data_IF_972025806905
#
_entry.id   IF_972025806905
#
_cell.length_a   1.000
_cell.length_b   1.000
_cell.length_c   1.000
_cell.angle_alpha   90.00
_cell.angle_beta   90.00
_cell.angle_gamma   90.00
#
_symmetry.space_group_name_H-M   'P 1'
#
loop_
_entity.id
_entity.type
_entity.pdbx_description
1 polymer ?
#
# COMPACT_ATOMS: atom_id res chain seq x y z
N UNK A 1 -16.23 75.19 -4.02
CA UNK A 1 -14.59 75.72 -4.49
C UNK A 1 -13.76 74.38 -4.61
N UNK A 2 -13.94 73.69 -5.81
CA UNK A 2 -12.90 72.84 -6.81
C UNK A 2 -12.18 72.16 -6.12
N UNK A 3 -11.79 71.27 -6.88
CA UNK A 3 -10.77 70.29 -6.65
C UNK A 3 -10.38 69.68 -6.03
N UNK A 4 -9.54 68.25 -5.29
CA UNK A 4 -9.07 67.44 -7.03
C UNK A 4 -9.63 65.63 -6.38
N UNK A 5 -9.83 65.19 -8.11
CA UNK A 5 -9.70 63.37 -8.33
C UNK A 5 -9.05 62.89 -7.66
N UNK A 6 -9.90 61.56 -7.71
CA UNK A 6 -9.85 60.29 -7.49
C UNK A 6 -10.34 59.47 -9.09
N UNK A 7 -9.51 58.83 -9.65
CA UNK A 7 -9.45 58.26 -10.87
C UNK A 7 -9.38 56.62 -10.46
N UNK A 8 -10.35 56.42 -11.38
CA UNK A 8 -10.66 54.87 -11.01
C UNK A 8 -9.63 53.82 -11.47
N UNK A 9 -9.06 52.72 -11.21
CA UNK A 9 -9.27 51.59 -12.08
C UNK A 9 -9.44 50.36 -11.54
N UNK A 10 -10.64 49.92 -11.65
CA UNK A 10 -11.07 48.26 -12.35
C UNK A 10 -10.77 47.98 -12.87
N UNK A 11 -10.08 46.68 -13.18
CA UNK A 11 -9.96 46.01 -14.60
C UNK A 11 -10.31 44.63 -14.08
N UNK A 12 -10.56 44.09 -15.37
CA UNK A 12 -10.94 42.20 -14.94
C UNK A 12 -10.16 41.99 -16.01
N UNK A 13 -9.35 40.84 -15.58
CA UNK A 13 -8.43 39.87 -16.74
C UNK A 13 -9.88 39.02 -17.51
N UNK A 14 -9.64 39.13 -18.64
CA UNK A 14 -9.85 38.73 -19.71
C UNK A 14 -8.98 37.59 -20.51
N UNK A 15 -9.79 36.29 -21.06
CA UNK A 15 -8.63 35.41 -21.36
C UNK A 15 -7.87 36.20 -22.49
N UNK A 16 -7.00 36.17 -22.98
CA UNK A 16 -5.95 36.05 -23.70
C UNK A 16 -5.98 34.43 -25.11
N UNK A 17 -6.45 34.82 -26.39
CA UNK A 17 -6.44 33.41 -26.87
C UNK A 17 -5.82 34.40 -28.44
N UNK A 18 -4.33 34.51 -28.58
CA UNK A 18 -3.76 34.33 -29.81
C UNK A 18 -3.59 33.74 -31.14
N UNK A 19 -4.36 34.77 -31.92
CA UNK A 19 -4.27 34.48 -33.33
C UNK A 19 -3.57 35.07 -33.79
N UNK A 20 -2.40 34.92 -34.70
CA UNK A 20 -1.61 35.29 -35.13
C UNK A 20 -1.88 35.39 -37.29
N UNK A 21 -2.51 36.97 -37.59
CA UNK A 21 -2.89 36.81 -38.56
C UNK A 21 -1.79 37.39 -39.76
N UNK A 22 -1.76 36.56 -41.25
CA UNK A 22 -0.56 37.25 -42.10
C UNK A 22 -1.75 37.89 -42.71
N UNK A 23 -1.68 38.49 -44.08
CA UNK A 23 -2.11 39.83 -44.77
C UNK A 23 -2.04 38.94 -46.41
N UNK A 24 -2.79 39.48 -46.81
CA UNK A 24 -3.03 39.00 -48.72
C UNK A 24 -2.09 39.64 -49.73
N UNK A 25 -1.41 38.92 -50.71
CA UNK A 25 -2.93 39.36 -51.56
C UNK A 25 -2.79 37.77 -53.14
N UNK A 26 -3.05 37.25 -53.42
CA UNK A 26 -3.94 37.43 -55.39
C UNK A 26 -2.81 36.73 -56.15
N UNK A 27 -2.61 35.68 -56.61
CA UNK A 27 -3.90 35.01 -57.85
C UNK A 27 -3.21 33.45 -58.14
N UNK A 28 -4.61 32.82 -58.46
CA UNK A 28 -5.04 31.60 -59.20
C UNK A 28 -3.61 30.97 -60.18
N UNK A 29 -4.24 29.04 -60.26
CA UNK A 29 -4.69 27.99 -59.33
C UNK A 29 -3.99 26.65 -59.47
N UNK A 30 -4.29 25.67 -58.86
CA UNK A 30 -3.73 24.24 -58.84
C UNK A 30 -2.47 23.71 -58.34
N UNK A 31 -2.86 23.32 -57.26
CA UNK A 31 -2.32 21.77 -56.64
C UNK A 31 -2.76 21.84 -55.18
N UNK A 32 -3.17 21.09 -54.65
CA UNK A 32 -4.27 20.95 -53.85
C UNK A 32 -2.72 20.28 -53.27
N UNK A 33 -2.08 20.52 -51.99
CA UNK A 33 -0.85 19.94 -51.19
C UNK A 33 -1.69 19.57 -49.63
N UNK A 34 -2.68 19.44 -49.69
CA UNK A 34 -2.76 19.64 -48.19
C UNK A 34 -1.47 18.83 -47.02
N UNK A 35 -1.01 19.84 -46.28
CA UNK A 35 0.29 19.24 -44.96
C UNK A 35 -0.76 19.55 -43.77
N UNK A 36 -1.83 18.39 -43.71
CA UNK A 36 -2.19 17.86 -42.79
C UNK A 36 -0.98 17.37 -41.95
N UNK A 37 -0.37 18.00 -41.13
CA UNK A 37 0.31 17.47 -40.04
C UNK A 37 0.07 16.18 -39.19
N UNK A 38 0.31 14.81 -39.69
CA UNK A 38 0.11 13.64 -38.78
C UNK A 38 0.81 13.74 -37.82
N UNK A 39 0.51 13.98 -36.65
CA UNK A 39 0.38 13.40 -35.60
C UNK A 39 0.87 11.83 -35.40
N UNK A 40 2.03 11.32 -35.54
CA UNK A 40 2.22 9.93 -35.88
C UNK A 40 1.61 9.31 -34.72
N UNK A 41 0.75 7.91 -35.00
CA UNK A 41 0.02 6.81 -34.39
C UNK A 41 0.99 6.77 -32.97
N UNK A 42 1.89 6.46 -33.17
CA UNK A 42 3.26 6.75 -31.28
C UNK A 42 2.33 7.39 -30.53
N UNK A 43 2.32 8.96 -30.92
CA UNK A 43 1.88 9.92 -30.46
C UNK A 43 0.52 10.02 -29.49
N UNK A 44 -0.28 9.32 -30.28
CA UNK A 44 -1.53 9.65 -29.74
C UNK A 44 -1.57 8.38 -29.30
N UNK A 45 -1.02 7.15 -28.86
CA UNK A 45 -0.91 6.04 -27.85
C UNK A 45 -0.09 6.45 -26.49
N UNK A 46 1.16 7.20 -26.55
CA UNK A 46 1.56 7.69 -25.46
C UNK A 46 0.98 9.15 -24.73
N UNK A 47 0.36 9.57 -25.51
CA UNK A 47 -0.31 10.81 -25.09
C UNK A 47 -2.01 10.13 -24.33
N UNK A 48 -2.59 9.08 -24.92
CA UNK A 48 -3.43 8.67 -23.89
C UNK A 48 -3.13 7.34 -22.48
N UNK A 49 -1.74 6.95 -22.57
CA UNK A 49 -1.60 6.29 -21.25
C UNK A 49 -1.09 7.32 -20.16
N UNK A 50 -0.63 8.30 -20.78
CA UNK A 50 0.01 9.43 -19.96
C UNK A 50 -1.39 10.77 -19.59
N UNK A 51 -2.29 10.17 -19.40
CA UNK A 51 -3.45 10.98 -18.98
C UNK A 51 -3.67 11.09 -17.98
N UNK A 52 -3.34 10.24 -17.50
CA UNK A 52 -3.94 10.39 -15.64
C UNK A 52 -2.73 10.31 -14.53
N UNK A 53 -1.68 10.82 -15.43
CA UNK A 53 -0.48 10.43 -14.73
C UNK A 53 0.23 12.21 -14.14
N UNK A 54 0.60 12.60 -12.99
CA UNK A 54 0.85 13.76 -12.57
C UNK A 54 2.35 14.40 -13.49
N UNK A 55 3.21 13.31 -13.99
CA UNK A 55 4.25 14.17 -14.58
C UNK A 55 4.53 13.55 -15.89
N UNK A 56 3.35 13.95 -17.06
CA UNK A 56 3.25 13.84 -17.80
C UNK A 56 4.88 13.86 -18.85
N UNK A 57 5.55 14.66 -18.32
CA UNK A 57 6.84 14.90 -19.39
C UNK A 57 7.70 13.50 -18.79
N UNK A 58 7.58 12.81 -17.47
CA UNK A 58 8.61 11.99 -17.34
C UNK A 58 7.85 10.68 -18.20
N UNK A 59 6.42 10.26 -18.12
CA UNK A 59 5.60 9.27 -18.85
C UNK A 59 6.26 9.48 -20.17
N UNK A 60 5.78 10.46 -20.70
CA UNK A 60 6.30 10.62 -22.20
C UNK A 60 7.90 10.19 -22.88
N UNK A 61 8.94 10.54 -21.46
CA UNK A 61 9.93 10.16 -21.43
C UNK A 61 10.32 9.15 -21.48
N UNK A 62 9.45 7.87 -20.56
CA UNK A 62 9.71 6.62 -20.54
C UNK A 62 9.31 5.78 -21.55
N UNK A 63 8.35 6.26 -22.29
CA UNK A 63 7.56 5.66 -23.20
C UNK A 63 8.46 5.88 -24.65
N UNK A 64 8.86 7.00 -24.93
CA UNK A 64 9.61 7.31 -25.96
C UNK A 64 10.55 6.26 -26.62
N UNK A 65 10.77 5.36 -26.48
CA UNK A 65 11.02 4.03 -27.15
C UNK A 65 10.06 2.92 -27.37
N UNK A 66 9.06 3.30 -27.06
CA UNK A 66 7.93 2.13 -27.26
C UNK A 66 7.09 2.40 -28.87
N UNK A 67 7.14 2.12 -29.69
CA UNK A 67 6.55 1.97 -30.86
C UNK A 67 5.93 0.78 -30.88
N UNK A 68 4.58 0.95 -30.58
CA UNK A 68 3.77 -0.43 -30.48
C UNK A 68 1.85 0.08 -30.54
N UNK A 69 1.44 -0.39 -31.10
CA UNK A 69 -0.09 -0.15 -31.04
C UNK A 69 -1.16 -1.03 -30.02
N UNK A 70 -0.16 -2.25 -29.38
CA UNK A 70 -0.68 -2.91 -28.43
C UNK A 70 -0.75 -2.08 -26.66
N UNK A 71 -1.25 -2.09 -26.34
CA UNK A 71 -1.37 -1.07 -24.65
C UNK A 71 -0.32 -2.09 -23.64
N UNK A 72 -0.67 -3.21 -23.55
CA UNK A 72 0.13 -4.09 -22.70
C UNK A 72 1.52 -4.05 -22.91
N UNK A 73 2.23 -3.78 -23.91
CA UNK A 73 3.28 -3.75 -24.12
C UNK A 73 3.93 -2.03 -23.12
N UNK A 74 2.76 -1.17 -22.77
CA UNK A 74 3.02 0.26 -22.13
C UNK A 74 3.46 -0.46 -20.59
N UNK A 75 2.33 -1.15 -20.05
CA UNK A 75 2.45 -2.16 -18.82
C UNK A 75 3.84 -2.68 -18.33
N UNK A 76 4.07 -3.49 -19.27
CA UNK A 76 5.87 -4.82 -19.57
C UNK A 76 6.42 -3.33 -19.07
N UNK A 77 6.52 -2.37 -20.21
CA UNK A 77 7.75 -1.53 -20.42
C UNK A 77 7.61 -0.75 -18.91
N UNK A 78 6.94 -0.11 -18.43
CA UNK A 78 6.82 0.17 -16.68
C UNK A 78 7.32 -0.68 -15.79
N UNK A 79 6.60 -1.87 -15.69
CA UNK A 79 6.86 -2.51 -14.63
C UNK A 79 8.55 -3.46 -15.19
N UNK A 80 8.99 -3.69 -16.41
CA UNK A 80 10.53 -3.75 -16.23
C UNK A 80 11.46 -2.98 -16.16
N UNK A 81 11.03 -1.67 -16.44
CA UNK A 81 11.89 -0.34 -16.06
C UNK A 81 11.93 -0.29 -14.33
N UNK A 82 11.15 -0.31 -13.76
CA UNK A 82 11.27 -0.61 -11.92
C UNK A 82 11.38 -1.64 -11.76
N UNK A 83 11.92 -2.41 -12.46
CA UNK A 83 12.50 -3.81 -11.72
C UNK A 83 13.87 -3.36 -12.00
N UNK A 84 14.49 -3.45 -12.77
CA UNK A 84 15.40 -2.86 -13.42
C UNK A 84 16.30 -1.55 -11.84
N UNK A 85 15.59 -0.59 -11.76
CA UNK A 85 16.06 0.32 -10.89
C UNK A 85 15.85 -0.59 -9.43
N UNK A 86 14.79 -1.26 -9.19
CA UNK A 86 15.23 -2.44 -7.78
C UNK A 86 15.90 -2.97 -7.73
N UNK A 87 16.64 -3.79 -8.98
CA UNK A 87 18.39 -4.43 -8.70
C UNK A 87 19.32 -3.80 -8.83
N UNK A 88 18.94 -2.23 -9.25
CA UNK A 88 20.03 -1.34 -9.23
C UNK A 88 20.03 -0.98 -7.91
N UNK A 89 18.60 -1.09 -6.82
CA UNK A 89 19.20 -0.60 -5.34
C UNK A 89 19.68 -1.35 -4.53
N UNK A 90 19.11 -2.83 -5.14
CA UNK A 90 19.72 -4.11 -4.16
C UNK A 90 21.47 -4.35 -4.60
N UNK A 91 21.73 -4.08 -5.92
CA UNK A 91 22.92 -3.97 -5.80
C UNK A 91 24.02 -2.95 -5.07
N UNK A 92 23.53 -1.39 -4.76
CA UNK A 92 23.89 -0.32 -4.43
C UNK A 92 23.98 -0.55 -3.33
N UNK A 93 22.96 -1.48 -2.82
CA UNK A 93 22.93 -1.63 -0.96
C UNK A 93 23.75 -2.81 -0.38
N UNK A 94 24.46 -3.97 -1.31
CA UNK A 94 25.59 -4.84 -0.93
C UNK A 94 26.39 -3.91 -1.33
N UNK A 95 26.88 -3.20 -1.93
CA UNK A 95 28.14 -2.09 -2.01
C UNK A 95 28.63 -1.01 -1.27
N UNK A 96 27.49 -0.57 -0.75
CA UNK A 96 27.41 0.72 0.18
C UNK A 96 27.60 -0.51 1.79
N UNK A 97 27.12 -1.53 1.51
CA UNK A 97 27.31 -2.43 3.36
C UNK A 97 29.10 -2.81 2.80
N UNK A 98 29.47 -3.37 1.84
CA UNK A 98 30.81 -3.30 1.55
C UNK A 98 31.56 -2.23 2.01
N UNK A 99 31.53 -1.32 1.46
CA UNK A 99 31.97 0.38 1.58
C UNK A 99 32.21 0.39 3.31
N UNK A 100 30.84 0.24 4.00
CA UNK A 100 30.81 0.56 5.27
C UNK A 100 31.42 -0.22 6.30
N UNK A 101 31.97 -1.35 5.78
CA UNK A 101 32.13 -2.73 6.59
C UNK A 101 33.07 -2.49 7.99
N UNK A 102 33.39 -1.76 7.92
CA UNK A 102 34.47 -1.42 8.68
C UNK A 102 33.66 -0.05 9.67
N UNK A 103 32.51 0.29 9.31
CA UNK A 103 31.60 1.51 10.12
C UNK A 103 30.70 0.58 10.80
N UNK A 104 30.10 1.75 11.54
CA UNK A 104 28.82 1.59 12.56
C UNK A 104 28.08 0.09 12.56
N UNK A 105 27.88 -0.24 13.10
CA UNK A 105 27.11 -1.71 13.14
C UNK A 105 25.31 -1.73 12.14
N UNK A 106 25.21 -0.66 12.86
CA UNK A 106 23.46 -0.03 12.55
C UNK A 106 23.55 0.12 10.88
N UNK A 107 24.58 0.94 10.26
CA UNK A 107 24.33 0.86 8.98
C UNK A 107 24.05 -0.18 8.38
N UNK A 108 25.37 -1.52 8.48
CA UNK A 108 24.90 -2.58 8.17
C UNK A 108 23.38 -3.24 8.45
N UNK A 109 23.22 -3.16 9.53
CA UNK A 109 21.69 -3.57 10.07
C UNK A 109 20.05 -3.21 8.95
N UNK A 110 20.54 -1.65 8.94
CA UNK A 110 19.61 -0.93 7.64
C UNK A 110 20.48 -1.56 6.40
N UNK A 111 21.48 -1.80 5.64
CA UNK A 111 21.47 -2.22 4.25
C UNK A 111 21.17 -3.42 4.46
N UNK A 112 20.75 -4.54 5.36
CA UNK A 112 20.49 -5.63 5.56
C UNK A 112 19.33 -5.69 5.13
N UNK A 113 17.98 -4.95 6.65
CA UNK A 113 16.64 -4.98 6.08
C UNK A 113 16.76 -4.31 4.52
N UNK A 114 17.28 -3.39 4.17
CA UNK A 114 16.85 -2.84 3.12
C UNK A 114 16.89 -4.07 2.14
N UNK A 115 17.81 -4.84 1.78
CA UNK A 115 18.34 -5.68 1.27
C UNK A 115 16.99 -6.51 0.77
N UNK A 116 16.85 -7.04 2.22
CA UNK A 116 15.53 -7.79 2.11
C UNK A 116 14.18 -7.17 1.25
N UNK A 117 13.90 -5.96 1.84
CA UNK A 117 12.93 -5.33 1.10
C UNK A 117 12.84 -5.43 0.03
N UNK A 118 14.50 -5.15 -0.75
CA UNK A 118 14.48 -4.95 -1.97
C UNK A 118 14.19 -6.08 -3.23
N UNK A 119 14.60 -7.28 -2.01
CA UNK A 119 14.37 -8.70 -2.56
C UNK A 119 12.87 -9.04 -2.81
N UNK A 120 12.22 -8.56 -1.75
CA UNK A 120 10.60 -8.49 -1.49
C UNK A 120 10.23 -7.65 -2.94
N UNK A 121 10.39 -6.78 -2.86
CA UNK A 121 10.03 -5.95 -4.52
C UNK A 121 10.27 -6.39 -5.67
N UNK A 122 11.41 -7.04 -5.67
CA UNK A 122 12.14 -7.41 -6.79
C UNK A 122 10.67 -9.11 -7.14
N UNK A 123 10.38 -9.77 -6.62
CA UNK A 123 9.81 -10.64 -6.51
C UNK A 123 8.31 -10.57 -6.94
N UNK A 124 7.48 -9.41 -6.35
CA UNK A 124 6.34 -8.65 -6.01
C UNK A 124 6.07 -8.11 -7.93
N UNK A 125 6.99 -7.65 -8.23
CA UNK A 125 7.66 -7.13 -9.86
C UNK A 125 7.80 -8.31 -10.82
N UNK A 126 8.28 -9.60 -10.72
CA UNK A 126 8.61 -10.68 -11.25
C UNK A 126 7.07 -11.82 -11.21
N UNK A 127 6.09 -11.19 -10.17
CA UNK A 127 4.86 -11.63 -10.10
C UNK A 127 3.82 -10.85 -11.45
N UNK A 128 4.03 -9.54 -11.67
CA UNK A 128 3.68 -8.36 -12.28
C UNK A 128 3.82 -8.64 -13.38
N UNK A 129 5.04 -8.82 -14.08
CA UNK A 129 5.62 -9.40 -15.31
C UNK A 129 5.26 -10.41 -16.42
N UNK A 130 4.88 -11.56 -14.40
CA UNK A 130 4.53 -12.51 -15.44
C UNK A 130 2.80 -12.50 -16.11
N UNK A 131 2.30 -11.63 -15.31
CA UNK A 131 0.93 -11.54 -15.67
C UNK A 131 0.89 -10.98 -16.53
N UNK A 132 1.46 -10.08 -16.91
CA UNK A 132 1.43 -9.12 -18.26
C UNK A 132 2.07 -9.73 -19.60
N UNK A 133 2.88 -10.43 -19.00
CA UNK A 133 3.70 -11.68 -20.31
C UNK A 133 2.93 -12.02 -21.22
N UNK A 134 1.38 -12.28 -20.87
CA UNK A 134 0.61 -13.20 -22.29
C UNK A 134 0.25 -11.88 -23.15
N UNK A 135 -0.23 -11.10 -23.15
CA UNK A 135 -0.59 -10.31 -24.13
C UNK A 135 -2.40 -10.02 -24.05
N UNK A 136 -2.93 -10.10 -23.12
CA UNK A 136 -4.15 -10.90 -22.68
C UNK A 136 -4.40 -9.56 -21.97
N UNK A 137 -5.23 -8.78 -22.69
CA UNK A 137 -6.05 -7.13 -22.53
C UNK A 137 -7.01 -7.96 -21.21
N UNK A 138 -7.60 -8.35 -21.52
CA UNK A 138 -8.62 -8.84 -20.43
C UNK A 138 -8.36 -9.86 -18.95
N UNK A 139 -6.47 -10.18 -19.12
CA UNK A 139 -6.18 -10.86 -17.86
C UNK A 139 -5.65 -9.43 -17.25
N UNK A 140 -5.03 -8.26 -18.09
CA UNK A 140 -4.84 -6.89 -17.30
C UNK A 140 -5.76 -6.00 -16.87
N UNK A 141 -7.20 -6.21 -17.01
CA UNK A 141 -8.36 -5.48 -16.79
C UNK A 141 -8.97 -6.14 -15.63
N UNK A 142 -8.83 -7.94 -15.72
CA UNK A 142 -9.34 -8.60 -15.03
C UNK A 142 -8.40 -8.33 -13.67
N UNK A 143 -7.23 -8.35 -13.31
CA UNK A 143 -6.44 -8.02 -12.56
C UNK A 143 -5.35 -7.15 -12.24
N UNK A 144 -6.39 -6.56 -12.85
CA UNK A 144 -5.81 -4.62 -12.58
C UNK A 144 -5.58 -4.69 -10.73
N UNK A 145 -6.34 -5.19 -9.71
CA UNK A 145 -6.11 -5.01 -8.63
C UNK A 145 -5.33 -5.92 -7.76
N UNK A 146 -4.68 -6.73 -8.56
CA UNK A 146 -3.33 -7.64 -8.47
C UNK A 146 -1.98 -6.97 -8.67
N UNK A 147 -2.22 -6.23 -10.02
CA UNK A 147 -0.90 -5.48 -10.46
C UNK A 147 -0.80 -4.32 -9.25
N UNK A 148 -2.27 -3.51 -9.00
CA UNK A 148 -1.79 -2.90 -8.17
C UNK A 148 -1.30 -2.73 -6.87
N UNK A 149 -1.56 -4.01 -6.04
CA UNK A 149 -1.36 -4.61 -5.16
C UNK A 149 0.09 -4.98 -5.19
N UNK A 150 0.88 -5.72 -6.07
CA UNK A 150 2.14 -5.62 -6.02
C UNK A 150 3.11 -4.86 -6.46
N UNK A 151 2.95 -3.57 -7.24
CA UNK A 151 2.98 -2.54 -7.45
C UNK A 151 3.21 -1.52 -6.08
N UNK A 152 2.21 -1.34 -5.61
CA UNK A 152 2.10 -0.86 -4.30
C UNK A 152 3.25 -1.41 -3.10
N UNK A 153 3.05 -2.70 -2.89
CA UNK A 153 4.08 -3.80 -1.95
C UNK A 153 5.18 -2.82 -2.40
N UNK A 154 5.87 -3.04 -3.70
CA UNK A 154 7.12 -2.71 -4.27
C UNK A 154 7.50 -0.86 -3.61
N UNK A 155 6.57 0.04 -3.61
CA UNK A 155 6.86 1.24 -2.65
C UNK A 155 6.78 0.90 -1.47
N UNK A 156 5.84 0.78 -0.62
CA UNK A 156 5.92 -0.01 1.04
C UNK A 156 7.11 -0.41 1.13
N UNK A 157 8.09 -1.47 0.58
CA UNK A 157 8.85 -1.48 0.68
C UNK A 157 10.59 -0.62 0.24
N UNK A 158 10.29 0.16 -0.41
CA UNK A 158 11.16 0.94 -1.00
C UNK A 158 10.97 1.91 0.46
N UNK A 159 10.04 2.76 0.68
CA UNK A 159 9.57 3.37 1.89
C UNK A 159 9.98 2.96 3.44
N UNK A 160 10.12 1.67 3.74
CA UNK A 160 10.52 0.95 4.56
C UNK A 160 12.05 0.60 4.88
N UNK A 161 12.32 0.50 3.75
CA UNK A 161 13.72 0.85 2.91
C UNK A 161 14.50 1.81 3.74
N UNK A 162 14.19 2.98 3.59
CA UNK A 162 14.58 4.11 4.04
C UNK A 162 13.97 5.12 5.23
N UNK A 163 13.32 4.19 5.85
CA UNK A 163 12.84 4.61 6.99
C UNK A 163 13.35 3.64 8.03
N UNK A 164 14.16 2.81 7.48
CA UNK A 164 15.46 1.76 8.01
C UNK A 164 16.67 2.61 8.77
N UNK A 165 17.25 3.82 8.19
CA UNK A 165 18.31 4.77 8.20
C UNK A 165 17.72 5.99 9.21
N UNK A 166 17.67 5.29 10.79
CA UNK A 166 17.37 6.78 11.55
C UNK A 166 18.21 7.34 12.27
N UNK A 167 19.49 7.31 12.25
CA UNK A 167 20.34 8.22 13.08
C UNK A 167 21.58 8.65 12.36
N UNK A 168 21.79 10.03 12.80
CA UNK A 168 22.34 11.09 12.11
C UNK A 168 23.73 10.60 11.02
N UNK A 169 24.17 9.48 11.70
CA UNK A 169 25.66 8.57 10.85
C UNK A 169 25.22 7.89 9.60
N UNK A 170 23.52 7.76 9.48
CA UNK A 170 23.15 7.16 8.83
C UNK A 170 22.51 7.66 7.37
N UNK A 171 22.60 8.89 8.03
CA UNK A 171 21.68 10.51 6.53
C UNK A 171 22.64 9.94 5.01
N UNK A 172 23.78 10.12 5.71
CA UNK A 172 24.47 9.62 3.42
C UNK A 172 24.46 8.52 3.54
N UNK A 173 24.31 7.44 3.90
CA UNK A 173 24.10 6.42 3.12
C UNK A 173 22.76 6.54 2.88
N UNK A 174 22.04 6.63 3.45
CA UNK A 174 19.99 7.02 3.04
C UNK A 174 20.44 7.94 2.04
N UNK A 175 21.13 9.03 1.77
CA UNK A 175 20.93 10.25 0.78
C UNK A 175 20.95 9.35 -0.31
N UNK A 176 22.70 8.76 -0.26
CA UNK A 176 23.09 8.44 -1.56
C UNK A 176 22.04 7.57 -1.89
N UNK A 177 21.59 6.42 -1.34
CA UNK A 177 20.35 5.31 -1.94
C UNK A 177 19.47 5.98 -2.22
N UNK A 178 18.97 6.80 -2.08
CA UNK A 178 17.31 7.45 -2.19
C UNK A 178 17.67 8.08 -3.76
N UNK A 179 18.61 8.85 -3.65
CA UNK A 179 18.86 9.82 -5.30
C UNK A 179 19.49 8.77 -6.57
N UNK A 180 20.09 7.63 -6.04
CA UNK A 180 20.71 6.97 -6.90
C UNK A 180 19.93 6.03 -7.20
N UNK A 181 19.02 5.25 -6.73
CA UNK A 181 18.30 4.32 -7.07
C UNK A 181 16.90 4.48 -6.41
N UNK A 182 16.43 4.49 -5.73
CA UNK A 182 15.08 4.63 -4.83
C UNK A 182 13.82 5.39 -4.93
N UNK A 183 14.47 6.68 -5.43
CA UNK A 183 13.62 8.04 -5.74
C UNK A 183 13.03 7.44 -7.66
N UNK A 184 14.26 6.82 -8.07
CA UNK A 184 13.78 6.20 -9.59
C UNK A 184 12.52 5.09 -9.14
N UNK A 185 13.03 4.42 -8.43
CA UNK A 185 11.82 3.34 -8.06
C UNK A 185 10.71 3.98 -7.71
N UNK A 186 10.31 4.48 -7.08
CA UNK A 186 9.33 5.82 -6.40
C UNK A 186 8.58 6.19 -7.94
N UNK A 187 9.25 6.87 -8.77
CA UNK A 187 8.91 7.45 -10.14
C UNK A 187 8.26 6.20 -10.92
N UNK A 188 8.89 5.43 -11.60
CA UNK A 188 8.40 4.34 -12.04
C UNK A 188 7.40 3.76 -11.58
N UNK A 189 7.50 3.44 -10.30
CA UNK A 189 6.41 2.27 -9.84
C UNK A 189 5.01 3.28 -9.37
N UNK A 190 5.17 4.63 -9.05
CA UNK A 190 4.07 5.76 -9.38
C UNK A 190 3.49 5.75 -10.79
N UNK A 191 4.28 5.99 -11.67
CA UNK A 191 3.78 5.68 -13.25
C UNK A 191 3.01 4.31 -13.63
N UNK A 192 3.34 3.75 -13.26
CA UNK A 192 2.76 2.41 -13.25
C UNK A 192 1.35 2.09 -12.62
N UNK A 193 1.47 2.48 -11.52
CA UNK A 193 0.31 2.81 -10.87
C UNK A 193 -0.86 3.68 -11.02
N UNK A 194 -0.52 4.86 -11.92
CA UNK A 194 -1.17 5.79 -12.71
C UNK A 194 -1.32 4.84 -13.79
N UNK A 195 -1.24 4.06 -14.47
CA UNK A 195 -1.18 3.22 -16.01
C UNK A 195 -1.96 2.23 -15.73
N UNK A 196 -2.05 1.38 -15.00
CA UNK A 196 -2.57 0.26 -14.31
C UNK A 196 -4.01 1.38 -13.73
N UNK A 197 -4.30 2.10 -13.04
CA UNK A 197 -5.38 2.35 -12.71
C UNK A 197 -6.26 2.82 -13.58
N UNK A 198 -5.72 3.86 -14.58
CA UNK A 198 -6.44 4.19 -16.11
C UNK A 198 -6.39 3.54 -16.96
N UNK A 199 -6.15 2.22 -17.24
CA UNK A 199 -5.77 1.14 -18.35
C UNK A 199 -7.42 1.18 -19.29
N UNK A 200 -9.38 1.19 -18.49
CA UNK A 200 -9.62 1.07 -19.17
C UNK A 200 -10.04 2.28 -20.01
N UNK A 201 -9.26 3.52 -19.64
CA UNK A 201 -9.46 4.78 -20.40
C UNK A 201 -8.50 4.79 -21.37
N UNK A 202 -7.20 3.99 -21.11
CA UNK A 202 -6.14 4.13 -21.93
C UNK A 202 -6.40 2.91 -22.88
N UNK A 203 -7.36 2.14 -22.90
CA UNK A 203 -8.31 0.94 -23.68
C UNK A 203 -8.80 1.91 -24.52
N UNK A 204 -10.36 2.58 -23.77
CA UNK A 204 -10.99 3.40 -25.17
C UNK A 204 -9.93 4.50 -25.81
N UNK A 205 -8.95 4.90 -25.55
CA UNK A 205 -7.56 6.02 -26.90
C UNK A 205 -7.04 4.62 -27.28
N UNK A 206 -7.30 3.49 -27.71
CA UNK A 206 -6.78 3.00 -28.50
C UNK A 206 -7.99 2.19 -29.26
N UNK A 207 -9.14 3.15 -28.84
CA UNK A 207 -10.44 2.36 -29.75
C UNK A 207 -10.72 0.83 -29.01
N UNK A 208 -10.10 0.38 -28.09
CA UNK A 208 -11.09 -0.93 -27.86
C UNK A 208 -11.61 -1.05 -26.73
N UNK A 209 -12.89 -0.92 -26.90
CA UNK A 209 -14.12 -0.93 -26.13
C UNK A 209 -13.81 -2.13 -25.18
N UNK A 210 -13.94 -2.47 -23.99
CA UNK A 210 -13.76 -3.27 -23.17
C UNK A 210 -15.14 -3.14 -23.07
N UNK A 211 -15.97 -4.58 -23.00
CA UNK A 211 -17.28 -5.03 -22.62
C UNK A 211 -16.96 -5.12 -21.30
N UNK A 212 -17.11 -3.91 -20.20
CA UNK A 212 -16.91 -4.18 -18.96
C UNK A 212 -18.20 -5.06 -18.65
N UNK A 213 -18.20 -6.22 -18.25
CA UNK A 213 -18.98 -7.19 -17.76
C UNK A 213 -18.24 -6.99 -16.22
N UNK A 214 -19.35 -6.11 -15.46
CA UNK A 214 -18.94 -5.50 -13.83
C UNK A 214 -18.79 -6.73 -13.11
N UNK A 215 -17.78 -6.93 -12.94
CA UNK A 215 -17.24 -8.38 -12.26
C UNK A 215 -17.44 -8.19 -10.78
N UNK A 216 -18.71 -7.78 -10.35
CA UNK A 216 -19.59 -7.38 -9.36
C UNK A 216 -19.86 -9.24 -8.69
N UNK A 217 -19.50 -10.11 -9.17
CA UNK A 217 -19.01 -11.08 -9.49
C UNK A 217 -17.87 -12.08 -9.40
N UNK A 218 -17.00 -11.70 -9.32
CA UNK A 218 -16.13 -13.13 -9.26
C UNK A 218 -16.52 -13.88 -8.95
N UNK A 219 -17.32 -14.57 -9.81
CA UNK A 219 -17.66 -16.70 -9.79
C UNK A 219 -16.79 -17.22 -9.70
N UNK A 220 -15.74 -17.11 -8.92
CA UNK A 220 -14.25 -18.32 -8.84
C UNK A 220 -15.42 -19.66 -8.62
N UNK A 221 -14.15 -20.17 -9.10
CA UNK A 221 -14.85 -21.97 -9.95
C UNK A 221 -14.72 -21.92 -8.17
N UNK A 222 -15.94 -22.38 -7.21
CA UNK A 222 -16.39 -22.93 -6.42
C UNK A 222 -16.80 -24.12 -6.60
N UNK A 223 -16.01 -25.00 -5.60
CA UNK A 223 -16.95 -26.73 -5.94
C UNK A 223 -18.62 -26.60 -5.77
N UNK A 224 -19.19 -27.81 -5.55
CA UNK A 224 -20.31 -28.01 -5.11
C UNK A 224 -20.77 -27.72 -3.80
N UNK A 225 -19.71 -27.52 -2.95
CA UNK A 225 -19.82 -27.32 -1.59
C UNK A 225 -19.74 -25.80 -1.09
N UNK A 226 -19.49 -24.63 -2.17
CA UNK A 226 -19.21 -23.27 -2.46
C UNK A 226 -18.01 -22.92 -1.91
N UNK A 227 -17.01 -23.71 -1.93
CA UNK A 227 -15.28 -23.83 -1.37
C UNK A 227 -14.44 -23.27 -2.52
N UNK A 228 -13.49 -22.22 -2.73
CA UNK A 228 -12.46 -21.97 -3.56
C UNK A 228 -11.99 -23.32 -3.93
N UNK A 229 -11.55 -23.73 -5.58
CA UNK A 229 -11.38 -24.94 -6.05
C UNK A 229 -9.62 -24.48 -5.29
N UNK A 230 -9.05 -23.66 -4.88
CA UNK A 230 -7.18 -24.02 -4.19
C UNK A 230 -7.24 -24.16 -2.61
N UNK A 231 -9.09 -24.41 -2.30
CA UNK A 231 -8.65 -24.58 -1.02
C UNK A 231 -9.11 -26.27 -0.48
N UNK A 232 -8.32 -26.92 -0.26
CA UNK A 232 -8.44 -28.37 0.38
C UNK A 232 -9.22 -29.11 1.07
N UNK A 233 -10.04 -29.86 1.08
CA UNK A 233 -11.01 -30.44 2.35
C UNK A 233 -10.04 -30.58 3.36
N UNK A 234 -8.85 -30.75 3.92
CA UNK A 234 -8.18 -30.61 4.96
C UNK A 234 -8.18 -29.17 5.80
N UNK A 235 -7.67 -28.40 4.42
CA UNK A 235 -8.14 -27.00 5.13
C UNK A 235 -9.13 -26.73 5.66
N UNK A 236 -10.50 -26.92 4.70
CA UNK A 236 -11.96 -26.55 5.21
C UNK A 236 -12.18 -27.67 6.99
N UNK A 237 -11.98 -28.70 7.24
CA UNK A 237 -11.86 -29.22 8.17
C UNK A 237 -11.42 -28.79 9.59
N UNK A 238 -10.07 -28.04 9.24
CA UNK A 238 -9.06 -27.20 10.10
C UNK A 238 -10.11 -26.03 10.50
N UNK A 239 -10.74 -25.21 9.88
CA UNK A 239 -11.66 -24.14 9.76
C UNK A 239 -12.82 -24.41 10.61
N UNK A 240 -13.65 -25.37 10.43
CA UNK A 240 -14.80 -26.10 11.71
C UNK A 240 -14.02 -26.48 12.61
N UNK A 241 -13.25 -26.82 12.99
CA UNK A 241 -12.70 -27.41 14.26
C UNK A 241 -10.87 -27.85 14.23
N UNK A 242 -10.55 -26.90 14.45
CA UNK A 242 -8.82 -26.80 14.71
C UNK A 242 -8.43 -27.76 16.12
N UNK A 243 -9.44 -28.64 16.62
CA UNK A 243 -9.15 -29.78 17.83
C UNK A 243 -8.98 -31.01 16.67
N UNK A 244 -9.59 -31.22 14.93
CA UNK A 244 -9.72 -32.27 14.56
C UNK A 244 -7.91 -32.10 13.55
N UNK A 245 -7.63 -31.66 13.59
CA UNK A 245 -6.24 -31.62 12.57
C UNK A 245 -5.23 -31.75 12.96
N UNK A 246 -4.78 -32.84 12.40
CA UNK A 246 -3.26 -33.48 13.11
C UNK A 246 -2.28 -32.47 12.44
N UNK A 247 -1.34 -31.71 13.92
CA UNK A 247 -0.49 -30.62 13.76
C UNK A 247 0.69 -31.40 12.46
N UNK A 248 1.44 -30.68 11.77
CA UNK A 248 2.34 -30.65 11.19
C UNK A 248 4.07 -31.05 11.88
N UNK A 249 4.11 -30.01 13.20
CA UNK A 249 4.89 -30.15 14.32
C UNK A 249 4.36 -29.38 15.46
N UNK A 250 4.36 -30.17 16.53
CA UNK A 250 4.24 -29.28 17.76
C UNK A 250 5.52 -28.77 18.48
N UNK A 251 5.26 -27.46 19.30
CA UNK A 251 6.14 -27.00 19.76
C UNK A 251 5.38 -26.73 21.40
N UNK A 252 6.77 -27.75 22.51
CA UNK A 252 6.65 -27.16 23.76
C UNK A 252 7.55 -27.46 24.68
N UNK A 253 7.62 -26.18 25.41
CA UNK A 253 9.07 -26.17 26.15
C UNK A 253 8.86 -27.25 27.26
N UNK A 254 8.39 -28.00 27.35
CA UNK A 254 8.18 -28.83 28.28
C UNK A 254 9.30 -30.29 27.88
N UNK A 255 9.01 -30.38 26.52
CA UNK A 255 9.46 -31.29 25.80
C UNK A 255 8.73 -32.36 25.39
N UNK A 256 7.59 -32.33 25.45
CA UNK A 256 6.50 -32.65 25.12
C UNK A 256 6.01 -32.87 23.75
N UNK A 257 7.17 -32.02 23.12
CA UNK A 257 6.81 -31.85 21.48
C UNK A 257 7.54 -32.20 20.78
N UNK A 258 7.36 -31.90 19.43
CA UNK A 258 8.86 -32.17 18.46
C UNK A 258 10.11 -31.42 18.57
N UNK A 259 9.43 -29.71 18.94
CA UNK A 259 10.56 -28.84 19.25
C UNK A 259 10.17 -28.23 20.41
N UNK A 260 11.16 -27.58 20.61
CA UNK A 260 11.34 -26.69 22.00
C UNK A 260 11.01 -25.03 21.70
N UNK A 261 11.15 -24.72 20.67
CA UNK A 261 11.34 -23.36 20.54
C UNK A 261 9.95 -23.05 18.56
N UNK A 262 9.47 -22.00 18.53
CA UNK A 262 8.55 -21.97 17.32
C UNK A 262 9.50 -21.87 16.27
N UNK A 263 10.64 -21.02 16.53
CA UNK A 263 11.65 -21.13 15.01
C UNK A 263 12.13 -22.47 14.58
N UNK A 264 12.61 -23.24 15.51
CA UNK A 264 12.76 -24.68 15.08
C UNK A 264 11.80 -25.03 14.37
N UNK A 265 10.22 -25.35 14.84
CA UNK A 265 9.59 -25.89 13.72
C UNK A 265 9.02 -25.08 12.93
N UNK A 266 9.34 -23.82 12.57
CA UNK A 266 9.24 -22.71 11.44
C UNK A 266 10.59 -23.60 10.44
N UNK A 267 12.18 -23.38 10.93
CA UNK A 267 12.73 -24.04 10.51
C UNK A 267 12.86 -25.64 9.92
N UNK A 268 11.67 -26.43 10.15
CA UNK A 268 11.69 -27.62 9.75
C UNK A 268 10.63 -27.48 8.52
N UNK A 269 10.30 -26.39 8.14
CA UNK A 269 9.28 -26.47 7.06
C UNK A 269 10.22 -27.28 5.54
N UNK A 270 9.15 -28.36 4.68
CA UNK A 270 10.08 -28.85 3.65
C UNK A 270 10.00 -27.84 2.95
N UNK A 271 10.92 -27.80 1.87
CA UNK A 271 11.50 -27.50 0.43
C UNK A 271 11.02 -27.10 -0.34
N UNK A 272 9.47 -28.37 -0.39
CA UNK A 272 8.63 -28.51 -1.48
C UNK A 272 7.02 -28.94 -0.90
N UNK A 273 6.63 -28.48 0.23
CA UNK A 273 5.52 -28.49 1.19
C UNK A 273 4.40 -28.22 0.25
N UNK A 274 3.46 -28.91 0.27
CA UNK A 274 2.25 -29.12 -0.58
C UNK A 274 1.25 -28.63 0.72
N UNK A 275 0.53 -27.31 0.19
CA UNK A 275 -0.37 -27.15 0.96
C UNK A 275 -0.26 -26.34 2.36
N UNK A 276 -1.23 -26.40 3.26
CA UNK A 276 -0.53 -25.39 4.74
C UNK A 276 0.49 -26.15 5.78
N UNK A 277 0.93 -25.59 6.10
CA UNK A 277 1.86 -26.39 7.36
C UNK A 277 1.48 -25.78 8.67
N UNK A 278 1.15 -26.79 9.48
CA UNK A 278 -0.08 -26.14 10.85
C UNK A 278 1.07 -26.59 11.82
N UNK A 279 1.64 -25.89 12.45
CA UNK A 279 2.46 -25.61 13.99
C UNK A 279 1.56 -25.19 15.46
N UNK A 280 1.64 -26.46 15.92
CA UNK A 280 0.55 -26.28 17.24
C UNK A 280 1.90 -25.81 18.44
N UNK A 281 1.62 -24.98 19.12
CA UNK A 281 2.40 -24.42 19.91
C UNK A 281 1.95 -24.51 21.49
N UNK A 282 2.15 -25.76 22.03
CA UNK A 282 1.45 -25.51 23.55
C UNK A 282 1.47 -24.08 24.21
N UNK A 283 0.52 -24.54 25.41
CA UNK A 283 0.79 -23.16 26.59
C UNK A 283 2.28 -23.30 26.77
N UNK A 284 2.79 -21.84 27.04
CA UNK A 284 3.98 -21.14 27.65
C UNK A 284 4.25 -19.94 26.92
N UNK A 285 5.62 -19.61 27.99
CA UNK A 285 6.04 -18.09 27.34
C UNK A 285 7.50 -18.32 26.58
N UNK A 286 7.31 -17.87 25.20
CA UNK A 286 8.65 -18.60 24.26
C UNK A 286 8.69 -16.68 23.79
N UNK A 287 9.75 -16.66 24.88
CA UNK A 287 11.00 -15.60 24.54
C UNK A 287 12.10 -15.70 23.00
N UNK A 288 11.51 -15.72 22.78
CA UNK A 288 12.32 -15.91 20.72
C UNK A 288 12.02 -14.76 19.74
N UNK A 289 12.13 -13.79 18.86
CA UNK A 289 12.26 -13.62 17.28
C UNK A 289 12.15 -14.77 16.51
N UNK A 290 10.97 -14.94 15.86
CA UNK A 290 10.63 -15.30 14.76
C UNK A 290 10.31 -14.59 13.55
N UNK A 291 11.65 -15.28 12.61
CA UNK A 291 11.32 -14.81 11.42
C UNK A 291 10.51 -15.75 10.23
N UNK A 292 9.56 -15.76 9.89
CA UNK A 292 9.20 -16.26 8.64
C UNK A 292 9.52 -15.97 6.99
N UNK A 293 10.19 -16.78 6.81
CA UNK A 293 10.87 -16.53 5.30
C UNK A 293 9.89 -17.12 4.29
N UNK A 294 9.83 -15.88 3.38
CA UNK A 294 8.51 -16.22 2.40
C UNK A 294 8.62 -17.31 1.22
N UNK A 295 9.78 -18.05 1.25
CA UNK A 295 9.48 -19.35 1.22
C UNK A 295 8.61 -20.10 1.87
N UNK A 296 8.76 -19.67 2.70
CA UNK A 296 7.60 -20.95 4.17
C UNK A 296 6.26 -20.64 3.74
N UNK A 297 5.40 -20.65 2.85
CA UNK A 297 4.38 -20.11 2.31
C UNK A 297 2.99 -21.05 3.32
N UNK A 298 1.94 -20.68 3.32
CA UNK A 298 1.10 -21.22 4.30
C UNK A 298 1.09 -22.10 5.26
N UNK A 299 1.82 -20.82 6.12
CA UNK A 299 2.10 -21.77 7.74
C UNK A 299 0.66 -21.02 8.18
N UNK A 300 -0.02 -21.82 9.50
CA UNK A 300 -0.50 -21.91 10.46
C UNK A 300 -0.29 -22.15 11.63
N UNK A 301 0.03 -21.04 12.41
CA UNK A 301 0.05 -20.88 14.26
C UNK A 301 -0.81 -21.25 14.94
N UNK A 302 -0.85 -22.12 15.62
CA UNK A 302 -2.31 -21.70 17.19
C UNK A 302 -1.41 -22.57 17.80
N UNK A 303 -2.13 -21.88 19.11
CA UNK A 303 -1.42 -22.51 20.49
C UNK A 303 -2.69 -22.74 21.44
N UNK A 304 -2.68 -22.83 22.63
CA UNK A 304 -3.65 -23.07 23.28
C UNK A 304 -4.51 -21.87 24.29
N UNK A 305 -4.08 -21.18 23.60
CA UNK A 305 -5.41 -19.51 24.08
C UNK A 305 -4.34 -18.63 24.06
N UNK A 306 -5.09 -17.27 23.89
CA UNK A 306 -4.29 -16.02 23.86
C UNK A 306 -3.28 -15.72 25.18
N UNK A 307 -4.19 -16.35 26.52
CA UNK A 307 -3.23 -15.77 27.39
C UNK A 307 -2.41 -16.86 28.09
N UNK A 308 -2.24 -17.95 27.07
CA UNK A 308 -1.16 -19.15 27.49
C UNK A 308 -0.40 -19.57 26.84
N UNK A 309 -0.44 -19.17 25.35
CA UNK A 309 0.41 -19.72 24.45
C UNK A 309 1.32 -17.88 24.16
N UNK A 310 2.17 -17.39 24.61
CA UNK A 310 2.93 -16.28 24.79
C UNK A 310 3.84 -16.38 23.97
N UNK A 311 4.30 -15.78 22.85
CA UNK A 311 5.77 -15.32 22.63
C UNK A 311 5.77 -13.85 22.48
N UNK A 312 7.54 -13.54 23.02
CA UNK A 312 7.80 -12.33 23.75
C UNK A 312 8.93 -11.77 23.03
N UNK A 313 9.46 -10.78 23.53
CA UNK A 313 10.79 -10.39 23.24
C UNK A 313 11.11 -9.38 23.52
N UNK A 314 11.97 -8.28 23.89
CA UNK A 314 12.39 -6.87 24.65
C UNK A 314 13.39 -6.25 23.66
N UNK A 315 13.88 -6.93 22.15
CA UNK A 315 14.71 -5.73 21.60
C UNK A 315 13.89 -4.33 21.28
N UNK A 316 14.93 -3.43 21.53
CA UNK A 316 14.12 -1.73 21.42
C UNK A 316 15.38 -1.19 21.18
N UNK A 317 15.11 0.25 20.43
CA UNK A 317 16.20 1.53 19.69
C UNK A 317 17.15 1.45 20.64
N UNK A 318 17.03 1.40 22.01
CA UNK A 318 18.18 1.98 22.84
C UNK A 318 18.83 1.52 22.95
N UNK A 319 19.13 0.09 23.11
CA UNK A 319 20.03 -1.48 22.69
C UNK A 319 21.11 -1.48 21.31
N UNK A 320 20.86 -0.84 20.25
CA UNK A 320 21.16 -0.73 19.21
C UNK A 320 19.88 -1.36 17.92
N UNK A 321 19.21 -1.88 18.32
CA UNK A 321 18.08 -2.15 17.08
C UNK A 321 17.46 -1.25 16.52
N UNK A 322 17.22 -1.38 14.84
CA UNK A 322 16.31 -0.99 14.33
C UNK A 322 14.97 -0.89 14.94
N UNK A 323 13.92 0.52 14.71
CA UNK A 323 12.75 0.54 14.89
C UNK A 323 12.34 -0.64 14.06
N UNK A 324 12.31 -1.25 12.88
CA UNK A 324 11.44 -2.19 12.16
C UNK A 324 11.79 -3.60 12.57
N UNK A 325 12.70 -3.48 13.80
CA UNK A 325 13.09 -4.94 14.94
C UNK A 325 12.75 -4.70 16.51
N UNK A 326 11.66 -4.03 16.71
CA UNK A 326 11.28 -3.46 17.79
C UNK A 326 10.48 -3.00 18.41
N UNK A 327 9.48 -3.04 19.62
CA UNK A 327 8.29 -2.25 19.77
C UNK A 327 8.78 -1.44 21.02
N UNK A 328 8.00 0.57 21.08
CA UNK A 328 8.63 0.91 22.36
C UNK A 328 7.71 1.79 22.23
N UNK A 329 7.71 2.27 23.84
CA UNK A 329 6.65 3.02 24.55
C UNK A 329 7.85 3.93 25.17
N UNK A 330 7.23 5.61 25.82
CA UNK A 330 8.23 6.48 25.97
C UNK A 330 7.15 7.50 27.29
N UNK A 331 7.93 8.14 28.09
CA UNK A 331 7.43 8.63 28.69
C UNK A 331 7.29 10.54 28.01
N UNK A 332 5.84 10.66 28.06
CA UNK A 332 5.68 12.10 27.10
C UNK A 332 5.23 12.17 25.89
N UNK A 333 4.86 10.49 25.39
CA UNK A 333 4.20 10.51 23.92
C UNK A 333 2.68 10.78 24.59
N UNK A 334 2.53 11.22 22.84
CA UNK A 334 1.07 11.10 22.12
C UNK A 334 0.69 9.51 21.59
N UNK A 335 -0.58 8.63 22.32
CA UNK A 335 -0.88 7.45 21.70
C UNK A 335 -1.65 7.92 19.93
N UNK A 336 -1.01 7.45 18.98
CA UNK A 336 -1.99 7.19 17.57
C UNK A 336 -1.98 5.95 17.48
N UNK A 337 -3.41 5.63 16.93
CA UNK A 337 -3.73 4.55 16.84
C UNK A 337 -3.59 3.82 15.30
N UNK A 338 -3.34 5.15 14.63
CA UNK A 338 -2.79 4.69 13.38
C UNK A 338 -1.72 5.58 12.14
N UNK A 339 -0.41 5.06 12.03
CA UNK A 339 -0.20 5.83 11.00
C UNK A 339 0.26 5.07 9.86
N UNK A 340 -0.76 5.63 8.93
CA UNK A 340 -0.66 4.52 7.66
C UNK A 340 0.21 5.48 6.35
N UNK A 341 1.13 4.28 6.15
CA UNK A 341 2.13 4.80 5.43
C UNK A 341 1.90 4.92 4.05
N UNK A 342 0.97 4.79 3.18
CA UNK A 342 0.38 4.91 1.79
C UNK A 342 0.94 6.44 1.36
N UNK A 343 1.83 5.95 0.28
CA UNK A 343 2.96 7.35 -0.03
C UNK A 343 2.65 7.72 -1.55
N UNK A 344 1.50 6.74 -2.19
CA UNK A 344 1.14 7.39 -3.75
C UNK A 344 -0.47 7.27 -3.96
N UNK A 345 -0.67 8.19 -4.38
CA UNK A 345 -2.21 8.09 -4.52
C UNK A 345 -3.32 6.98 -5.05
N UNK A 346 -2.37 6.40 -6.30
CA UNK A 346 -3.34 5.51 -6.41
C UNK A 346 -2.85 3.86 -6.06
N UNK A 347 -2.11 4.35 -5.09
CA UNK A 347 -2.12 2.79 -4.33
C UNK A 347 -3.38 2.38 -3.36
N UNK A 348 -3.62 0.74 -3.72
CA UNK A 348 -4.45 0.62 -2.81
C UNK A 348 -4.73 -0.13 -1.27
N UNK A 349 -3.56 0.66 -0.35
CA UNK A 349 -3.37 0.27 1.01
C UNK A 349 -4.10 1.57 1.93
N UNK A 350 -4.12 0.91 3.43
CA UNK A 350 -4.58 2.12 4.11
C UNK A 350 -5.01 1.09 4.99
N UNK A 351 -5.29 1.82 5.97
CA UNK A 351 -5.90 1.04 7.93
C UNK A 351 -7.81 1.38 7.73
N UNK A 352 -8.09 -0.03 7.67
CA UNK A 352 -9.44 0.53 8.27
C UNK A 352 -10.19 -0.36 9.39
N UNK A 353 -10.20 0.62 10.25
CA UNK A 353 -11.23 -0.05 11.99
C UNK A 353 -12.50 0.11 11.60
N UNK A 354 -13.13 -1.02 11.44
CA UNK A 354 -14.55 -1.33 11.49
C UNK A 354 -15.23 -2.23 12.69
N UNK A 355 -16.30 -1.98 13.18
CA UNK A 355 -16.92 -2.39 14.26
C UNK A 355 -15.26 -2.87 15.52
N UNK A 356 -15.18 -2.15 15.55
CA UNK A 356 -14.10 -1.79 16.88
C UNK A 356 -14.54 -1.13 18.11
N UNK A 357 -14.19 -1.69 19.06
CA UNK A 357 -14.03 -0.84 20.72
C UNK A 357 -12.89 0.33 20.38
N UNK A 358 -12.82 1.02 20.47
CA UNK A 358 -11.63 1.94 21.13
C UNK A 358 -11.61 2.71 22.52
N UNK A 359 -10.91 1.61 23.18
CA UNK A 359 -10.85 2.09 24.41
C UNK A 359 -9.69 2.35 25.15
N UNK A 360 -9.99 3.16 25.83
CA UNK A 360 -8.49 3.00 27.14
C UNK A 360 -8.63 1.60 28.09
N UNK A 361 -7.29 0.99 27.97
CA UNK A 361 -6.57 -0.07 29.21
C UNK A 361 -6.79 0.63 30.45
N UNK A 362 -6.91 0.18 31.77
CA UNK A 362 -7.55 1.00 32.91
C UNK A 362 -6.73 1.78 33.05
N UNK A 363 -5.24 1.29 33.39
CA UNK A 363 -4.38 2.35 33.58
C UNK A 363 -3.82 3.79 33.15
N UNK A 364 -4.40 3.51 31.50
CA UNK A 364 -4.11 4.15 30.49
C UNK A 364 -5.87 5.82 31.34
N UNK A 365 -6.69 4.76 30.90
CA UNK A 365 -7.78 5.31 31.84
C UNK A 365 -7.85 6.43 33.17
N UNK A 366 -6.71 6.27 33.87
CA UNK A 366 -6.59 6.97 35.06
C UNK A 366 -5.69 8.61 34.58
N UNK A 367 -4.97 8.27 33.96
CA UNK A 367 -4.23 9.19 33.59
C UNK A 367 -4.24 9.67 32.09
N UNK A 368 -5.61 9.69 31.25
CA UNK A 368 -5.93 9.78 29.89
C UNK A 368 -5.87 11.34 29.64
N UNK A 369 -5.86 12.14 30.74
CA UNK A 369 -5.67 13.47 30.34
C UNK A 369 -4.44 14.11 30.10
N UNK A 370 -3.33 12.91 31.05
CA UNK A 370 -1.93 13.59 30.57
C UNK A 370 -0.94 12.75 29.39
N UNK A 371 -2.03 11.85 28.85
CA UNK A 371 -1.54 11.03 27.21
C UNK A 371 -2.38 11.32 26.28
N UNK A 372 -2.00 12.24 25.91
CA UNK A 372 -3.52 12.62 24.53
C UNK A 372 -3.13 11.35 23.63
N UNK A 373 -5.04 10.87 23.42
CA UNK A 373 -4.79 9.88 22.21
C UNK A 373 -5.22 9.80 21.12
N UNK A 374 -4.96 9.96 20.01
CA UNK A 374 -5.50 10.21 18.66
C UNK A 374 -5.45 9.26 17.53
N UNK A 375 -6.93 9.47 17.17
CA UNK A 375 -6.77 8.23 16.12
C UNK A 375 -6.06 8.06 14.31
N UNK A 376 -5.76 8.89 14.27
CA UNK A 376 -4.39 9.10 13.14
C UNK A 376 -3.46 10.03 13.12
N UNK A 377 -2.30 9.84 12.56
CA UNK A 377 -1.40 10.88 11.89
C UNK A 377 -0.92 10.76 10.33
N UNK A 378 -0.89 11.60 9.57
CA UNK A 378 -0.20 11.34 8.01
C UNK A 378 0.83 10.71 7.64
N UNK A 379 1.42 10.08 8.65
CA UNK A 379 2.98 9.77 7.94
C UNK A 379 3.38 9.95 6.61
N UNK A 380 2.91 9.31 5.59
CA UNK A 380 3.12 9.43 3.87
C UNK A 380 1.57 10.91 3.59
N UNK A 381 2.33 10.86 2.35
CA UNK A 381 1.53 11.99 1.73
C UNK A 381 0.17 10.95 1.38
N UNK A 382 -0.11 10.04 1.28
CA UNK A 382 -1.57 9.35 0.51
C UNK A 382 -1.91 8.85 2.16
N UNK A 383 -1.45 9.11 2.74
CA UNK A 383 -1.87 8.35 4.45
C UNK A 383 -3.66 8.20 4.22
N UNK A 384 -3.92 6.93 4.97
CA UNK A 384 -5.41 6.71 4.73
C UNK A 384 -6.25 5.72 6.20
N UNK A 385 -6.66 6.25 6.71
CA UNK A 385 -6.95 5.78 7.90
C UNK A 385 -8.61 6.12 7.94
N UNK A 386 -9.52 5.15 8.05
CA UNK A 386 -11.18 4.94 7.89
C UNK A 386 -11.24 4.26 9.16
N UNK A 387 -12.36 4.96 10.18
CA UNK A 387 -12.92 4.60 10.95
C UNK A 387 -14.62 4.23 10.82
N UNK A 388 -15.08 2.56 10.42
CA UNK A 388 -16.29 2.62 10.32
C UNK A 388 -16.97 1.58 11.74
N UNK A 389 -18.51 2.21 11.96
CA UNK A 389 -19.07 1.58 12.58
C UNK A 389 -18.37 1.31 14.21
N UNK A 390 -17.47 2.04 14.76
CA UNK A 390 -16.67 1.60 15.81
C UNK A 390 -17.35 2.37 17.34
N UNK A 391 -17.21 1.91 18.57
CA UNK A 391 -17.87 2.51 19.35
C UNK A 391 -15.94 3.16 20.39
N UNK A 392 -16.56 4.32 20.56
CA UNK A 392 -15.32 5.43 20.70
C UNK A 392 -15.29 6.10 21.95
N UNK A 393 -14.77 5.76 22.83
CA UNK A 393 -14.50 6.21 24.46
C UNK A 393 -14.05 7.75 24.73
N UNK A 394 -14.07 8.64 25.51
CA UNK A 394 -13.72 9.80 25.53
C UNK A 394 -11.97 10.26 25.45
N UNK A 395 -11.42 8.50 25.09
CA UNK A 395 -10.26 8.69 25.07
C UNK A 395 -9.67 9.34 24.24
N UNK A 396 -9.98 9.69 23.30
CA UNK A 396 -10.02 9.89 21.49
C UNK A 396 -10.15 11.59 22.13
N UNK A 397 -9.29 12.59 21.59
CA UNK A 397 -9.06 14.18 21.86
C UNK A 397 -10.08 14.40 20.89
N UNK A 398 -10.85 15.60 21.13
CA UNK A 398 -11.85 16.17 20.12
C UNK A 398 -11.60 16.49 18.81
N UNK A 399 -10.46 17.07 18.27
CA UNK A 399 -9.69 17.21 17.27
C UNK A 399 -9.23 16.01 16.32
N UNK A 400 -9.12 14.76 17.15
CA UNK A 400 -9.31 13.26 16.60
C UNK A 400 -7.87 13.21 16.11
N UNK A 401 -7.50 14.08 15.14
CA UNK A 401 -6.41 13.67 14.35
C UNK A 401 -5.01 14.58 14.71
N UNK A 402 -3.74 13.94 14.70
CA UNK A 402 -2.40 14.66 14.60
C UNK A 402 -2.10 14.92 13.62
N UNK A 403 -1.50 16.32 13.19
CA UNK A 403 -0.65 16.52 12.39
C UNK A 403 0.97 15.53 12.70
N UNK A 404 1.41 15.36 11.12
CA UNK A 404 3.15 14.45 11.01
C UNK A 404 3.90 15.77 11.83
N UNK A 405 3.94 16.86 10.28
CA UNK A 405 4.83 18.07 10.68
C UNK A 405 4.68 18.67 10.62
N UNK A 406 3.66 20.34 11.40
CA UNK A 406 3.28 21.04 10.33
C UNK A 406 1.68 20.78 9.52
N UNK A 407 2.38 21.39 8.36
CA UNK A 407 0.96 21.16 7.44
C UNK A 407 1.34 19.98 6.53
N UNK A 408 1.92 19.27 6.58
CA UNK A 408 2.48 18.32 5.52
C UNK A 408 1.77 16.98 5.42
N UNK A 409 1.29 16.69 4.08
CA UNK A 409 0.59 15.87 4.23
C UNK A 409 -1.47 16.19 4.65
N UNK A 410 -1.45 17.16 4.54
CA UNK A 410 -2.71 17.39 4.94
C UNK A 410 -3.77 17.72 4.78
N UNK A 411 -3.33 17.91 3.26
CA UNK A 411 -3.92 18.09 1.96
C UNK A 411 -4.40 16.95 0.99
N UNK A 412 -3.37 16.08 0.98
CA UNK A 412 -3.45 14.62 0.47
C UNK A 412 -3.81 13.78 0.90
N UNK A 413 -3.85 13.28 2.61
CA UNK A 413 -4.23 12.35 3.39
C UNK A 413 -5.98 12.08 3.42
N UNK A 414 -6.30 10.96 3.59
CA UNK A 414 -7.34 10.45 3.51
C UNK A 414 -7.60 9.87 5.07
N UNK A 415 -8.54 10.82 5.89
CA UNK A 415 -8.76 10.21 6.93
C UNK A 415 -10.50 10.62 7.35
N UNK A 416 -11.20 9.86 7.70
CA UNK A 416 -12.87 9.68 7.65
C UNK A 416 -13.21 8.38 8.35
N UNK A 417 -14.28 8.98 9.04
CA UNK A 417 -15.39 8.32 9.96
C UNK A 417 -16.94 8.42 9.32
N UNK A 418 -17.39 6.98 9.40
CA UNK A 418 -18.89 6.41 9.19
C UNK A 418 -19.63 6.13 10.70
N UNK A 419 -20.41 6.45 11.24
CA UNK A 419 -21.90 5.95 12.16
C UNK A 419 -20.65 5.42 13.03
N UNK A 420 -19.68 6.51 13.78
CA UNK A 420 -19.10 5.70 14.86
C UNK A 420 -19.72 6.59 15.96
N UNK A 421 -19.97 5.43 17.22
CA UNK A 421 -20.62 5.74 18.59
C UNK A 421 -19.90 5.87 19.89
N UNK A 422 -20.47 6.87 20.53
CA UNK A 422 -19.81 6.58 22.04
C UNK A 422 -19.13 8.24 22.43
N UNK A 423 -18.84 8.45 23.44
CA UNK A 423 -18.65 9.75 23.79
C UNK A 423 -17.18 10.74 22.77
N UNK A 424 -16.16 9.66 22.72
CA UNK A 424 -15.31 10.41 21.71
C UNK A 424 -15.38 10.21 19.82
N UNK A 425 -16.56 10.18 19.95
CA UNK A 425 -16.80 10.06 18.35
C UNK A 425 -17.65 11.38 17.99
N UNK A 426 -18.06 12.62 19.45
CA UNK A 426 -18.58 13.62 18.76
C UNK A 426 -17.48 14.54 17.80
N UNK A 427 -18.14 14.80 16.52
CA UNK A 427 -17.41 15.28 15.61
C UNK A 427 -17.10 16.78 15.24
N UNK A 428 -17.86 17.13 16.04
CA UNK A 428 -17.75 19.16 16.12
C UNK A 428 -16.02 19.91 16.16
N UNK A 429 -15.90 19.11 16.88
CA UNK A 429 -14.31 19.61 17.24
C UNK A 429 -13.42 18.83 16.65
N UNK A 430 -13.72 18.25 15.40
CA UNK A 430 -12.71 17.58 14.41
C UNK A 430 -11.91 18.54 13.87
N UNK A 431 -10.70 18.40 13.30
CA UNK A 431 -10.13 19.19 12.29
C UNK A 431 -10.58 19.35 11.15
N UNK A 432 -10.62 20.06 10.29
CA UNK A 432 -10.46 20.62 9.05
C UNK A 432 -10.52 19.72 8.07
N UNK A 433 -9.02 19.45 8.20
CA UNK A 433 -8.44 18.58 6.79
C UNK A 433 -8.38 17.79 6.65
N UNK A 434 -9.53 16.97 8.18
CA UNK A 434 -9.65 15.59 7.56
C UNK A 434 -11.29 15.45 6.46
N UNK A 435 -11.14 14.11 6.30
CA UNK A 435 -12.45 13.85 4.93
C UNK A 435 -13.91 13.94 5.49
N UNK A 436 -13.86 14.21 7.17
CA UNK A 436 -15.04 13.99 7.64
C UNK A 436 -15.69 13.06 7.70
N UNK A 437 -16.99 12.82 7.39
CA UNK A 437 -18.42 12.01 7.54
C UNK A 437 -18.03 11.66 6.26
N UNK A 438 -17.86 10.13 6.05
CA UNK A 438 -18.34 9.30 4.53
C UNK A 438 -19.90 9.43 4.21
N UNK A 439 -20.39 9.19 3.22
CA UNK A 439 -21.35 8.71 2.53
C UNK A 439 -21.63 7.16 2.86
N UNK A 440 -22.92 6.60 3.24
CA UNK A 440 -23.14 5.31 2.85
C UNK A 440 -22.53 4.75 1.83
N UNK A 441 -22.47 5.12 0.60
CA UNK A 441 -21.85 4.71 -0.49
C UNK A 441 -20.76 4.58 -0.68
N UNK A 442 -19.96 5.72 0.40
CA UNK A 442 -18.28 6.07 -0.30
C UNK A 442 -17.44 4.86 1.13
N UNK A 443 -18.22 4.64 2.51
CA UNK A 443 -18.34 3.94 3.44
C UNK A 443 -18.35 2.30 2.85
N UNK A 444 -18.56 2.17 2.12
CA UNK A 444 -19.34 0.52 2.06
C UNK A 444 -17.89 0.08 1.15
N UNK A 445 -16.85 1.46 0.17
CA UNK A 445 -15.64 1.29 -0.53
C UNK A 445 -14.44 0.66 -0.08
N UNK A 446 -14.91 1.05 1.60
CA UNK A 446 -13.51 0.55 2.59
C UNK A 446 -14.05 -0.74 3.28
N UNK A 447 -14.91 -1.63 2.84
CA UNK A 447 -15.66 -2.82 3.78
C UNK A 447 -15.11 -4.05 3.45
N UNK A 448 -15.47 -5.12 3.96
CA UNK A 448 -13.58 -6.42 3.85
C UNK A 448 -13.97 -6.53 2.56
N UNK A 449 -15.10 -6.50 2.03
CA UNK A 449 -15.19 -7.79 0.99
C UNK A 449 -14.85 -6.19 -0.41
N UNK A 450 -15.29 -5.17 -0.43
CA UNK A 450 -15.03 -4.21 -1.51
C UNK A 450 -13.58 -3.77 -1.35
N UNK A 451 -12.84 -3.68 0.27
CA UNK A 451 -11.26 -3.08 0.14
C UNK A 451 -10.29 -4.55 -0.16
N UNK A 452 -10.84 -5.70 0.67
CA UNK A 452 -9.92 -7.11 0.73
C UNK A 452 -10.61 -8.16 -0.54
N UNK A 453 -11.63 -7.64 -1.05
CA UNK A 453 -11.85 -8.79 -1.88
C UNK A 453 -12.39 -10.10 -0.99
N UNK A 454 -12.43 -9.70 0.06
CA UNK A 454 -13.23 -10.63 1.27
C UNK A 454 -13.87 -11.98 1.08
N UNK A 455 -14.87 -11.83 0.33
CA UNK A 455 -15.31 -13.20 -0.14
C UNK A 455 -14.34 -13.79 -1.04
N UNK A 456 -13.89 -13.70 -1.55
CA UNK A 456 -13.03 -14.27 -2.95
C UNK A 456 -12.01 -15.74 -1.59
N UNK A 457 -11.65 -15.35 -0.17
CA UNK A 457 -10.82 -15.74 0.30
C UNK A 457 -10.73 -16.36 1.74
N UNK A 458 -11.40 -14.89 2.72
CA UNK A 458 -12.01 -15.87 3.92
C UNK A 458 -12.71 -16.53 4.52
N UNK A 459 -13.93 -16.85 3.24
CA UNK A 459 -15.03 -18.08 3.94
C UNK A 459 -13.99 -19.57 3.77
N UNK A 460 -13.17 -19.25 3.06
CA UNK A 460 -11.40 -20.16 3.13
C UNK A 460 -10.72 -20.40 4.07
N UNK A 461 -10.94 -19.52 4.94
CA UNK A 461 -10.62 -19.51 6.37
C UNK A 461 -10.97 -19.80 7.37
N UNK A 462 -12.14 -20.00 7.41
CA UNK A 462 -13.19 -20.83 8.51
C UNK A 462 -13.43 -19.41 9.68
N UNK A 463 -12.62 -17.92 9.42
CA UNK A 463 -12.98 -17.04 10.53
C UNK A 463 -14.03 -16.06 10.09
N UNK A 464 -14.96 -16.16 11.00
CA UNK A 464 -16.24 -15.42 11.00
C UNK A 464 -16.07 -14.02 10.45
N UNK A 465 -16.52 -13.64 9.50
CA UNK A 465 -16.61 -12.53 8.68
C UNK A 465 -17.52 -11.32 8.36
N UNK A 466 -18.17 -10.31 8.56
CA UNK A 466 -18.88 -9.23 8.15
C UNK A 466 -18.10 -8.48 6.43
N UNK A 467 -19.05 -9.45 5.41
CA UNK A 467 -18.47 -8.27 4.19
C UNK A 467 -18.87 -7.37 3.99
N UNK A 468 -20.15 -6.39 4.47
CA UNK A 468 -20.25 -5.36 4.52
C UNK A 468 -20.37 -4.68 5.55
N UNK A 469 -20.71 -3.36 5.93
CA UNK A 469 -21.09 -2.53 7.04
C UNK A 469 -22.64 -3.30 7.74
N UNK A 470 -22.35 -2.77 8.87
CA UNK A 470 -23.50 -3.67 10.08
C UNK A 470 -24.34 -3.12 10.36
N UNK A 471 -24.46 -1.82 10.15
CA UNK A 471 -25.26 -0.49 10.35
C UNK A 471 -26.12 -0.75 9.15
N UNK A 472 -27.62 0.01 9.62
CA UNK A 472 -28.62 0.00 8.34
C UNK A 472 -28.57 1.18 7.98
#
# INVERSE_FOLDING_TARGET
>A
MVSAVSLILVVGVALGVVAFVSTGNNDEPATSGDTTGKVTTHTKAVQAVCQNTDDKKFCSDTFSSVNTSDPTEYVKTVVKKAMDDVIKGFNLSDTLKVENSKGNSTVKMALDDCKDLLEFAIDELQASEILVKENNINNINDRAADLKNWIGAVVAYKESCLDGFDTDGEKEVQSKLKTESLDGIGKLTGLALDVVSGFAEVLSGFNLDLIAKTSSRRLLDVDQEGYPSWLSMPDRKLLADTASVKPNAVVAKDGSGDYKTVEEAINSYPKNHQGRFIIYVKAGTYDEYIKVDKKKNRILLYGDGPTKTIITGNKNVVDGYKTIRTATFYPNQQNIIVADGTDQKNMPTGAVLQNCDIIAEPELEKVKTSFKTYLARPWKAYSRAIFLENTITDVIQPDGYLPWNGNLNLDTCFFAEYENTGAGADLKARVKWSRGVLSKADANKYTADQWLQANAWLPATGIPFTPGLTKP
#
